data_IF_898710089813
#
_entry.id   IF_898710089813
#
_cell.length_a   1.000
_cell.length_b   1.000
_cell.length_c   1.000
_cell.angle_alpha   90.00
_cell.angle_beta   90.00
_cell.angle_gamma   90.00
#
_symmetry.space_group_name_H-M   'P 1'
#
loop_
_entity.id
_entity.type
_entity.pdbx_description
1 polymer ?
#
# COMPACT_ATOMS: atom_id res chain seq x y z
N UNK A 1 5.92 -32.71 32.12
CA UNK A 1 5.43 -31.49 32.38
C UNK A 1 5.94 -30.37 31.70
N UNK A 2 6.85 -29.95 31.20
CA UNK A 2 7.87 -28.77 30.63
C UNK A 2 7.03 -28.81 29.16
N UNK A 3 7.39 -29.60 28.20
CA UNK A 3 6.96 -29.97 26.82
C UNK A 3 5.61 -29.49 26.63
N UNK A 4 4.28 -30.20 27.91
CA UNK A 4 2.95 -29.63 27.43
C UNK A 4 3.02 -28.00 27.44
N UNK A 5 3.57 -27.50 28.90
CA UNK A 5 3.62 -26.03 29.11
C UNK A 5 4.23 -25.59 27.88
N UNK A 6 5.18 -25.54 27.15
CA UNK A 6 5.73 -25.14 25.79
C UNK A 6 4.87 -25.19 25.02
N UNK A 7 4.31 -26.15 24.32
CA UNK A 7 3.61 -26.55 23.26
C UNK A 7 2.36 -25.68 23.31
N UNK A 8 1.79 -25.44 24.85
CA UNK A 8 0.34 -24.37 24.94
C UNK A 8 1.03 -22.64 24.76
N UNK A 9 2.37 -22.43 25.08
CA UNK A 9 2.79 -21.17 25.37
C UNK A 9 3.24 -21.17 23.51
N UNK A 10 3.61 -22.15 23.03
CA UNK A 10 3.28 -22.15 21.13
C UNK A 10 2.36 -21.42 20.59
N UNK A 11 1.68 -22.31 20.91
CA UNK A 11 -0.01 -22.25 20.45
C UNK A 11 -0.40 -20.87 20.47
N UNK A 12 -0.51 -19.96 21.66
CA UNK A 12 -0.68 -19.12 22.28
C UNK A 12 -0.21 -18.18 20.92
N UNK A 13 1.00 -17.88 21.31
CA UNK A 13 1.85 -17.00 20.74
C UNK A 13 1.39 -17.18 19.43
N UNK A 14 1.26 -18.22 18.61
CA UNK A 14 1.17 -18.09 17.27
C UNK A 14 0.06 -17.79 16.92
N UNK A 15 -1.27 -18.01 17.82
CA UNK A 15 -2.65 -17.60 17.45
C UNK A 15 -2.49 -15.69 17.68
N UNK A 16 -1.73 -15.47 18.20
CA UNK A 16 -1.72 -13.94 18.66
C UNK A 16 -0.81 -13.00 17.65
N UNK A 17 0.56 -13.60 17.19
CA UNK A 17 0.99 -13.37 16.90
C UNK A 17 0.94 -13.22 15.25
N UNK A 18 0.45 -14.95 14.68
CA UNK A 18 0.01 -15.08 13.06
C UNK A 18 -1.32 -14.96 12.96
N UNK A 19 -2.54 -15.16 13.72
CA UNK A 19 -3.71 -15.19 13.17
C UNK A 19 -4.56 -14.47 14.09
N UNK A 20 -3.83 -13.34 14.43
CA UNK A 20 -4.79 -12.24 15.36
C UNK A 20 -5.63 -12.36 16.31
N UNK A 21 -6.06 -13.77 16.75
CA UNK A 21 -7.37 -14.19 16.92
C UNK A 21 -8.18 -13.61 17.82
N UNK A 22 -7.44 -12.50 18.62
CA UNK A 22 -8.25 -11.64 19.51
C UNK A 22 -9.20 -10.41 18.78
N UNK A 23 -8.62 -10.00 17.09
CA UNK A 23 -9.44 -9.04 16.63
C UNK A 23 -10.82 -9.49 16.46
N UNK A 24 -11.86 -8.80 16.95
CA UNK A 24 -13.28 -8.95 16.54
C UNK A 24 -13.38 -9.01 14.89
N UNK A 25 -14.31 -9.54 14.49
CA UNK A 25 -15.09 -9.66 12.75
C UNK A 25 -15.70 -8.97 13.00
N UNK A 26 -16.23 -7.99 11.56
CA UNK A 26 -17.00 -7.23 11.15
C UNK A 26 -18.38 -8.10 10.52
N UNK A 27 -19.25 -7.97 10.78
CA UNK A 27 -20.39 -8.26 9.72
C UNK A 27 -20.12 -7.66 8.61
N UNK A 28 -19.58 -7.21 7.85
CA UNK A 28 -19.16 -6.31 7.12
C UNK A 28 -18.57 -6.80 5.53
N UNK A 29 -18.49 -6.55 4.08
CA UNK A 29 -17.83 -7.69 3.64
C UNK A 29 -16.69 -6.50 2.55
N UNK A 30 -15.41 -7.02 2.67
CA UNK A 30 -15.13 -5.71 1.68
C UNK A 30 -14.19 -7.04 0.62
N UNK A 31 -14.88 -5.53 -1.12
CA UNK A 31 -13.88 -6.15 -2.23
C UNK A 31 -12.93 -5.21 -2.29
N UNK A 32 -11.91 -5.81 -2.85
CA UNK A 32 -10.78 -4.46 -3.65
C UNK A 32 -9.96 -5.00 -4.56
N UNK A 33 -9.75 -3.17 -5.41
CA UNK A 33 -8.71 -4.08 -6.54
C UNK A 33 -7.77 -2.50 -6.80
N UNK A 34 -6.41 -3.56 -7.02
CA UNK A 34 -4.79 -2.91 -6.34
C UNK A 34 -4.19 -2.84 -8.03
N UNK A 35 -3.31 -1.86 -8.08
CA UNK A 35 -2.06 -2.15 -8.71
C UNK A 35 -1.17 -1.84 -7.90
N UNK A 36 0.43 -1.26 -8.24
CA UNK A 36 1.64 -0.77 -7.90
C UNK A 36 1.89 0.30 -9.02
N UNK A 37 2.61 1.59 -8.33
CA UNK A 37 2.96 2.56 -9.07
C UNK A 37 4.20 2.56 -8.74
N UNK A 38 5.12 2.57 -9.67
CA UNK A 38 7.10 2.95 -10.06
C UNK A 38 7.30 4.38 -10.47
N UNK A 39 8.48 4.89 -10.33
CA UNK A 39 9.13 5.85 -10.00
C UNK A 39 10.57 5.57 -11.04
N UNK A 40 11.20 6.45 -11.72
CA UNK A 40 12.00 6.09 -12.00
C UNK A 40 13.56 6.91 -10.99
N UNK A 41 14.34 6.69 -10.66
CA UNK A 41 15.36 7.70 -10.03
C UNK A 41 16.44 8.36 -11.15
N UNK A 42 16.30 9.43 -11.36
CA UNK A 42 17.55 10.29 -12.14
C UNK A 42 18.62 10.22 -11.62
N UNK A 43 18.68 9.99 -10.77
CA UNK A 43 19.95 9.78 -10.08
C UNK A 43 20.83 8.26 -10.41
N UNK A 44 20.00 7.34 -10.72
CA UNK A 44 20.39 5.97 -10.98
C UNK A 44 20.44 6.32 -12.22
N UNK A 45 19.92 6.60 -13.25
CA UNK A 45 19.86 6.87 -14.72
C UNK A 45 21.09 7.52 -14.81
N UNK A 46 21.52 8.81 -14.20
CA UNK A 46 22.77 9.57 -14.52
C UNK A 46 24.03 8.66 -14.05
N UNK A 47 24.07 7.66 -12.91
CA UNK A 47 25.52 6.93 -12.81
C UNK A 47 25.33 5.97 -13.13
N UNK A 48 24.28 5.40 -14.15
CA UNK A 48 24.18 4.35 -15.52
C UNK A 48 25.02 4.97 -16.85
N UNK A 49 24.69 6.44 -16.70
CA UNK A 49 25.09 7.01 -17.87
C UNK A 49 26.74 7.36 -17.80
N UNK A 50 27.26 7.57 -16.84
CA UNK A 50 28.26 8.32 -16.53
C UNK A 50 29.19 6.60 -16.57
N UNK A 51 28.72 5.83 -16.13
CA UNK A 51 29.25 4.60 -16.01
C UNK A 51 29.61 3.56 -17.43
N UNK A 52 28.25 4.08 -18.15
CA UNK A 52 28.52 3.75 -19.54
C UNK A 52 28.94 4.42 -20.57
N UNK A 53 29.50 5.69 -20.37
CA UNK A 53 30.57 6.92 -21.03
C UNK A 53 31.67 6.57 -20.74
N UNK A 54 32.06 5.70 -19.25
CA UNK A 54 33.47 5.23 -18.82
C UNK A 54 33.49 4.17 -19.70
N UNK A 55 32.51 3.13 -19.66
CA UNK A 55 33.13 1.79 -20.58
C UNK A 55 33.00 1.57 -22.19
N UNK A 56 32.51 2.74 -22.69
CA UNK A 56 31.94 2.75 -24.35
C UNK A 56 32.51 3.88 -24.46
N UNK A 57 33.17 4.99 -24.20
CA UNK A 57 33.18 6.05 -24.76
C UNK A 57 32.26 7.54 -24.69
N UNK A 58 32.42 8.50 -25.48
CA UNK A 58 31.77 9.25 -25.54
C UNK A 58 30.65 8.87 -26.83
N UNK A 59 29.38 9.38 -26.79
CA UNK A 59 27.99 9.53 -27.74
C UNK A 59 27.33 8.10 -27.24
N UNK A 60 27.74 8.06 -25.94
CA UNK A 60 26.45 6.95 -25.49
C UNK A 60 24.97 8.18 -25.53
N UNK A 61 23.87 7.51 -25.72
CA UNK A 61 22.11 8.22 -25.42
C UNK A 61 21.90 6.57 -24.61
N UNK A 62 20.89 6.78 -23.28
CA UNK A 62 20.46 5.80 -23.15
C UNK A 62 18.83 6.38 -23.24
N UNK A 63 17.93 5.49 -23.83
CA UNK A 63 16.91 5.73 -24.45
C UNK A 63 16.03 4.70 -22.96
N UNK A 64 15.03 5.66 -22.34
CA UNK A 64 13.65 4.70 -21.67
C UNK A 64 12.91 3.99 -22.47
N UNK A 65 12.87 3.09 -22.81
CA UNK A 65 11.62 2.25 -23.58
C UNK A 65 10.16 2.54 -22.48
N UNK A 66 9.49 3.29 -22.23
CA UNK A 66 8.04 3.60 -22.10
C UNK A 66 7.07 2.28 -22.30
N UNK A 67 7.28 1.05 -22.08
CA UNK A 67 6.38 0.34 -22.30
C UNK A 67 6.92 -1.03 -22.38
N UNK A 68 8.15 -1.33 -22.59
CA UNK A 68 9.51 -2.93 -22.04
C UNK A 68 10.15 -2.52 -20.99
N UNK A 69 9.91 -1.13 -20.06
CA UNK A 69 10.45 -1.36 -18.89
C UNK A 69 11.59 -1.40 -18.33
N UNK A 70 12.43 -1.07 -19.60
CA UNK A 70 13.95 -1.76 -19.65
C UNK A 70 14.88 0.17 -20.03
N UNK A 71 16.20 0.12 -20.02
CA UNK A 71 16.81 1.36 -19.92
C UNK A 71 17.84 0.83 -21.28
N UNK A 72 17.96 0.99 -22.36
CA UNK A 72 18.86 0.51 -23.12
C UNK A 72 20.02 1.58 -23.23
N UNK A 73 21.45 1.72 -23.14
CA UNK A 73 22.14 2.08 -23.64
C UNK A 73 22.39 2.22 -24.92
N UNK A 74 22.82 2.77 -25.66
CA UNK A 74 23.00 2.81 -26.96
C UNK A 74 23.86 3.70 -27.46
N UNK A 75 24.59 3.18 -28.58
CA UNK A 75 25.68 4.02 -29.50
C UNK A 75 25.53 3.57 -30.91
N UNK A 76 25.23 5.03 -31.94
CA UNK A 76 25.32 4.73 -33.29
C UNK A 76 23.86 4.06 -33.76
N UNK A 77 23.07 3.93 -32.52
CA UNK A 77 21.74 3.84 -32.77
C UNK A 77 21.96 2.00 -32.29
N UNK A 78 23.19 1.62 -32.30
CA UNK A 78 23.11 0.09 -32.03
C UNK A 78 22.80 -0.01 -29.98
N UNK A 79 22.11 -1.22 -29.57
CA UNK A 79 21.82 -1.44 -28.71
C UNK A 79 22.97 -2.00 -27.73
N UNK A 80 23.58 -1.64 -26.87
CA UNK A 80 25.12 -2.04 -26.15
C UNK A 80 24.48 -2.65 -24.74
N UNK A 81 23.86 -2.36 -23.87
CA UNK A 81 23.51 -3.06 -22.97
C UNK A 81 21.75 -2.52 -22.76
N UNK A 82 21.14 -3.67 -22.04
CA UNK A 82 19.80 -3.11 -21.88
C UNK A 82 19.79 -3.56 -19.86
N UNK A 83 19.18 -2.59 -18.80
CA UNK A 83 19.28 -2.73 -18.03
C UNK A 83 17.33 -2.74 -17.85
N UNK A 84 17.21 -3.86 -16.94
CA UNK A 84 16.01 -4.06 -16.46
C UNK A 84 15.31 -3.77 -15.22
N UNK A 85 16.16 -2.84 -14.50
CA UNK A 85 16.33 -2.37 -12.84
C UNK A 85 16.53 -0.75 -12.58
N UNK A 86 15.99 -0.12 -13.28
CA UNK A 86 16.16 1.36 -12.65
C UNK A 86 14.64 1.52 -11.89
N UNK A 87 13.72 1.07 -11.99
CA UNK A 87 12.26 1.51 -11.51
C UNK A 87 12.63 0.99 -9.72
N UNK A 88 12.14 2.32 -9.12
CA UNK A 88 11.76 2.24 -7.32
C UNK A 88 10.28 2.31 -7.14
N UNK A 89 9.62 0.91 -6.16
CA UNK A 89 8.55 1.19 -5.97
C UNK A 89 7.67 2.75 -5.10
N UNK A 90 7.28 2.97 -6.06
CA UNK A 90 6.42 4.65 -5.73
C UNK A 90 5.63 4.50 -4.78
N UNK A 91 4.56 3.86 -5.29
CA UNK A 91 2.84 3.73 -4.19
C UNK A 91 2.16 2.86 -4.76
N UNK A 92 0.94 2.72 -4.54
CA UNK A 92 -0.60 2.05 -4.77
C UNK A 92 -1.53 2.56 -4.61
N UNK A 93 -2.09 2.40 -6.19
CA UNK A 93 -3.83 2.96 -6.25
C UNK A 93 -4.25 1.63 -6.72
N UNK A 94 -5.48 1.76 -6.08
CA UNK A 94 -6.77 0.72 -6.25
C UNK A 94 -8.34 1.70 -5.43
N UNK A 95 -9.30 0.57 -5.26
CA UNK A 95 -10.51 0.86 -4.69
C UNK A 95 -10.77 0.07 -3.39
N UNK A 96 -11.40 0.45 -2.39
CA UNK A 96 -11.93 -0.48 -1.20
C UNK A 96 -13.52 -0.31 -2.12
N UNK A 97 -14.26 -1.62 -1.43
CA UNK A 97 -15.67 -1.24 -2.10
C UNK A 97 -16.03 -2.30 -0.09
N UNK A 98 -16.35 -1.31 0.12
CA UNK A 98 -17.42 -1.73 1.22
C UNK A 98 -19.13 -2.25 1.54
N UNK A 99 -19.18 -3.35 1.29
CA UNK A 99 -20.49 -3.67 1.83
C UNK A 99 -21.15 -4.49 2.65
N UNK A 100 -22.43 -4.90 2.46
CA UNK A 100 -23.13 -6.03 3.57
C UNK A 100 -24.26 -6.56 2.92
N UNK A 101 -24.14 -7.83 2.62
CA UNK A 101 -25.02 -8.65 2.18
C UNK A 101 -25.04 -8.80 0.50
N UNK A 102 -23.70 -8.22 0.14
CA UNK A 102 -23.74 -8.65 -1.32
C UNK A 102 -23.60 -7.26 -2.16
N UNK A 103 -24.47 -6.54 -1.07
CA UNK A 103 -24.60 -4.71 -1.82
C UNK A 103 -23.42 -3.77 -1.47
N UNK A 104 -23.53 -3.04 -2.45
CA UNK A 104 -21.85 -2.17 -2.20
C UNK A 104 -22.81 -1.08 -1.49
N UNK A 105 -21.89 -0.67 -0.03
CA UNK A 105 -22.21 0.78 0.47
C UNK A 105 -21.78 1.36 0.01
N UNK A 106 -20.27 1.55 0.07
CA UNK A 106 -19.08 2.59 0.40
C UNK A 106 -18.31 2.21 -1.02
N UNK A 107 -17.50 3.39 -1.89
CA UNK A 107 -16.36 3.18 -2.59
C UNK A 107 -15.27 4.22 -2.02
N UNK A 108 -14.03 3.56 -2.32
CA UNK A 108 -12.68 4.42 -1.95
C UNK A 108 -11.63 3.85 -2.81
N UNK A 109 -11.70 5.14 -3.76
CA UNK A 109 -11.05 5.02 -4.54
C UNK A 109 -9.78 5.65 -3.95
N UNK A 110 -8.53 5.31 -4.24
CA UNK A 110 -7.04 6.15 -3.79
C UNK A 110 -6.53 5.61 -4.61
N UNK A 111 -5.32 6.37 -5.11
CA UNK A 111 -3.75 6.44 -4.99
C UNK A 111 -2.92 7.01 -3.72
N UNK A 112 -2.00 6.08 -3.47
CA UNK A 112 -1.00 6.49 -2.14
C UNK A 112 0.20 6.36 -2.94
N UNK A 113 0.98 7.24 -2.60
CA UNK A 113 2.80 7.07 -2.53
C UNK A 113 3.05 6.95 -1.10
N UNK A 114 3.90 5.85 -1.16
CA UNK A 114 5.05 5.39 0.00
C UNK A 114 5.43 7.07 0.65
N UNK A 115 5.74 7.98 -0.07
CA UNK A 115 6.15 8.91 0.34
C UNK A 115 5.96 10.11 -0.11
N UNK A 116 4.41 10.16 -0.19
CA UNK A 116 3.34 11.38 0.18
C UNK A 116 3.58 12.20 0.49
N UNK A 117 3.74 13.61 0.02
CA UNK A 117 3.86 14.96 0.55
C UNK A 117 2.33 15.13 0.96
N UNK A 118 1.88 16.36 1.61
CA UNK A 118 0.99 16.19 3.11
C UNK A 118 -0.08 17.30 2.02
N UNK A 119 -0.95 16.68 1.17
CA UNK A 119 -1.58 17.25 0.36
C UNK A 119 -3.14 16.69 0.25
N UNK A 120 -3.95 17.30 -0.45
CA UNK A 120 -5.37 16.78 -0.77
C UNK A 120 -4.90 16.57 -2.29
N UNK A 121 -5.32 15.68 -2.92
CA UNK A 121 -5.15 15.10 -4.32
C UNK A 121 -7.02 14.69 -4.73
N UNK A 122 -7.24 15.86 -5.34
CA UNK A 122 -8.42 15.80 -6.45
C UNK A 122 -7.64 14.97 -7.68
N UNK A 123 -7.62 13.99 -8.16
CA UNK A 123 -7.48 13.16 -9.46
C UNK A 123 -8.90 13.26 -10.23
N UNK A 124 -8.66 13.32 -11.22
CA UNK A 124 -9.94 12.30 -12.28
C UNK A 124 -9.14 11.16 -12.53
N UNK A 125 -9.97 10.07 -11.60
CA UNK A 125 -9.65 8.80 -11.71
C UNK A 125 -9.85 7.29 -12.39
N UNK A 126 -11.34 7.88 -11.90
CA UNK A 126 -13.09 6.69 -12.77
C UNK A 126 -12.23 6.43 -13.76
N UNK A 127 -11.93 7.09 -14.92
CA UNK A 127 -12.06 6.84 -16.63
C UNK A 127 -10.60 6.09 -16.78
N UNK A 128 -9.37 6.17 -15.96
CA UNK A 128 -8.20 5.80 -16.00
C UNK A 128 -8.18 3.98 -15.26
N UNK A 129 -9.11 3.92 -14.01
CA UNK A 129 -9.71 2.65 -13.51
C UNK A 129 -10.53 1.26 -13.85
N UNK A 130 -10.84 2.15 -14.71
CA UNK A 130 -11.64 1.58 -15.56
C UNK A 130 -11.48 0.89 -17.13
N UNK A 131 -10.34 1.83 -17.52
CA UNK A 131 -9.70 1.32 -19.03
C UNK A 131 -8.78 0.03 -17.80
N UNK A 132 -8.08 0.25 -16.95
CA UNK A 132 -6.57 -0.29 -15.91
C UNK A 132 -7.58 -1.75 -15.26
N UNK A 133 -8.90 -1.93 -15.40
CA UNK A 133 -9.44 -3.00 -14.24
C UNK A 133 -10.78 -3.12 -14.92
N UNK A 134 -10.22 -3.76 -16.05
CA UNK A 134 -11.58 -4.27 -17.45
C UNK A 134 -12.41 -5.63 -16.96
N UNK A 135 -11.71 -6.35 -15.84
CA UNK A 135 -12.24 -7.34 -15.33
C UNK A 135 -13.00 -7.51 -14.03
N UNK A 136 -13.19 -5.93 -13.18
CA UNK A 136 -13.64 -5.79 -12.28
C UNK A 136 -15.31 -5.41 -12.58
N UNK A 137 -16.15 -5.64 -11.92
CA UNK A 137 -17.85 -5.26 -12.08
C UNK A 137 -17.84 -3.93 -12.61
N UNK A 138 -18.53 -3.42 -13.59
CA UNK A 138 -18.92 -2.38 -13.69
C UNK A 138 -19.51 -1.08 -12.43
N UNK A 139 -20.65 -1.86 -11.99
CA UNK A 139 -20.85 -1.36 -10.42
C UNK A 139 -19.70 -0.77 -9.67
N UNK A 140 -18.82 -1.22 -9.34
CA UNK A 140 -18.03 -0.71 -8.73
C UNK A 140 -17.54 0.92 -9.10
N UNK A 141 -17.29 1.21 -10.77
CA UNK A 141 -17.12 2.25 -11.43
C UNK A 141 -18.05 3.30 -11.35
N UNK A 142 -19.60 2.93 -10.84
CA UNK A 142 -20.30 3.94 -11.30
C UNK A 142 -20.70 4.60 -10.16
N UNK A 143 -19.29 5.67 -10.22
CA UNK A 143 -19.42 6.63 -9.19
C UNK A 143 -18.88 8.16 -10.08
N UNK A 144 -19.49 8.96 -9.58
CA UNK A 144 -18.80 10.44 -9.93
C UNK A 144 -17.28 10.79 -9.15
N UNK A 145 -16.32 11.16 -9.66
CA UNK A 145 -15.35 11.80 -9.19
C UNK A 145 -15.10 13.12 -8.22
N UNK A 146 -16.57 13.45 -8.04
CA UNK A 146 -16.64 14.57 -7.38
C UNK A 146 -17.29 14.08 -5.45
N UNK A 147 -17.58 12.28 -5.81
CA UNK A 147 -18.12 11.64 -4.80
C UNK A 147 -17.11 11.20 -3.84
N UNK A 148 -15.44 12.09 -4.55
CA UNK A 148 -14.92 10.89 -3.34
C UNK A 148 -13.70 12.45 -3.27
N UNK A 149 -12.86 12.20 -2.26
CA UNK A 149 -11.84 13.03 -1.74
C UNK A 149 -10.80 12.08 -0.67
N UNK A 150 -9.29 12.46 -1.55
CA UNK A 150 -7.86 11.90 -0.26
C UNK A 150 -7.79 13.55 0.30
N UNK A 151 -8.36 13.27 1.85
CA UNK A 151 -8.34 14.79 2.30
C UNK A 151 -6.91 14.76 2.87
N UNK A 152 -6.62 13.78 4.07
CA UNK A 152 -5.50 14.19 4.89
C UNK A 152 -4.19 12.99 4.69
N UNK A 153 -3.19 13.52 4.30
CA UNK A 153 -2.16 12.26 4.09
C UNK A 153 -1.11 12.61 4.87
N UNK A 154 -0.23 11.95 5.77
CA UNK A 154 0.34 11.87 6.38
C UNK A 154 1.41 11.17 6.44
N UNK A 155 2.88 11.04 6.36
CA UNK A 155 4.18 10.33 6.69
C UNK A 155 3.66 8.99 7.96
N UNK A 156 3.75 8.25 7.54
CA UNK A 156 4.01 7.57 9.16
C UNK A 156 5.57 7.38 9.32
N UNK A 157 5.48 7.71 10.70
CA UNK A 157 7.14 7.93 11.99
C UNK A 157 7.43 6.59 11.31
N UNK A 158 9.29 6.93 11.43
CA UNK A 158 10.00 5.48 11.52
C UNK A 158 9.81 4.36 12.11
N UNK A 159 9.89 3.26 11.30
CA UNK A 159 9.46 2.07 11.94
C UNK A 159 7.77 1.81 12.54
N UNK A 160 7.08 2.91 11.42
CA UNK A 160 5.81 2.66 11.14
C UNK A 160 5.19 2.91 12.92
N UNK A 161 5.24 4.11 13.30
CA UNK A 161 4.72 3.49 14.66
C UNK A 161 5.17 3.17 15.40
N UNK A 162 5.24 1.67 15.17
CA UNK A 162 6.15 0.91 16.52
C UNK A 162 7.40 0.83 17.04
N UNK A 163 8.22 1.88 17.26
CA UNK A 163 9.19 2.48 17.89
C UNK A 163 10.08 1.57 16.96
N UNK A 164 11.06 1.24 18.21
CA UNK A 164 12.37 0.23 17.93
C UNK A 164 11.86 -1.57 17.49
N UNK A 165 10.70 -1.49 17.61
CA UNK A 165 10.15 -2.65 17.37
C UNK A 165 10.37 -2.88 15.64
N UNK A 166 9.41 -1.60 15.03
CA UNK A 166 9.48 -1.68 13.53
C UNK A 166 10.49 -1.35 12.98
N UNK A 167 11.44 -0.79 13.79
CA UNK A 167 13.08 -0.88 12.96
C UNK A 167 13.49 -1.95 12.85
N UNK A 168 13.38 -2.90 13.96
CA UNK A 168 14.01 -4.45 14.13
C UNK A 168 13.27 -4.97 13.06
N UNK A 169 12.26 -4.91 12.52
CA UNK A 169 11.43 -5.27 11.40
C UNK A 169 11.61 -4.90 10.30
N UNK A 170 12.89 -4.16 10.14
CA UNK A 170 13.19 -3.35 8.43
C UNK A 170 11.86 -2.82 7.87
N UNK A 171 10.85 -2.11 8.60
CA UNK A 171 9.67 -1.10 8.15
C UNK A 171 10.45 -0.17 7.70
N UNK A 172 10.38 0.67 6.97
CA UNK A 172 11.24 2.08 6.15
C UNK A 172 10.33 2.63 6.21
N UNK A 173 8.98 2.45 5.49
CA UNK A 173 8.73 3.99 4.96
C UNK A 173 7.02 3.53 4.95
N UNK A 174 5.90 4.55 5.06
CA UNK A 174 4.64 4.50 4.52
C UNK A 174 4.19 5.83 4.66
N UNK A 175 3.18 5.93 4.12
CA UNK A 175 1.95 7.23 4.42
C UNK A 175 0.85 6.18 4.99
N UNK A 176 0.04 6.95 5.71
CA UNK A 176 -1.76 6.94 5.68
C UNK A 176 -2.36 8.49 5.06
N UNK A 177 -3.46 7.83 4.20
CA UNK A 177 -4.24 8.80 4.13
C UNK A 177 -5.62 8.57 4.28
N UNK A 178 -6.37 10.11 4.85
CA UNK A 178 -7.81 10.10 4.87
C UNK A 178 -8.97 9.92 3.17
N UNK A 179 -9.43 8.80 2.75
CA UNK A 179 -10.16 9.13 1.86
C UNK A 179 -11.88 8.74 2.32
N UNK A 180 -12.37 10.24 2.18
CA UNK A 180 -13.47 10.45 1.93
C UNK A 180 -14.57 10.42 1.12
N UNK A 181 -15.88 9.23 1.41
CA UNK A 181 -16.59 9.28 0.48
C UNK A 181 -17.70 10.01 0.91
N UNK A 182 -18.46 11.34 -0.40
CA UNK A 182 -19.20 11.71 -0.20
C UNK A 182 -21.09 11.45 -1.15
N UNK A 183 -20.23 10.08 -1.61
CA UNK A 183 -22.06 9.61 -2.38
C UNK A 183 -22.88 9.14 -1.63
N UNK A 184 -23.76 7.83 -1.90
CA UNK A 184 -24.97 7.76 -1.00
C UNK A 184 -25.15 7.40 0.12
N UNK A 185 -23.95 6.39 0.85
CA UNK A 185 -23.18 6.16 1.74
C UNK A 185 -22.12 7.05 2.45
N UNK A 186 -22.12 8.26 2.73
CA UNK A 186 -20.64 9.16 3.35
C UNK A 186 -20.21 8.21 3.84
N UNK A 187 -19.00 8.09 3.84
CA UNK A 187 -18.08 7.66 4.78
C UNK A 187 -16.67 7.89 4.53
N UNK A 188 -15.43 7.28 5.43
CA UNK A 188 -14.04 7.77 5.31
C UNK A 188 -13.39 6.66 5.76
N UNK A 189 -12.71 6.28 5.28
CA UNK A 189 -11.87 4.96 4.98
C UNK A 189 -10.16 5.69 5.17
N UNK A 190 -9.38 5.32 6.55
CA UNK A 190 -7.75 5.76 6.83
C UNK A 190 -7.26 4.30 5.76
N UNK A 191 -6.51 4.81 4.77
CA UNK A 191 -5.54 4.26 3.84
C UNK A 191 -4.66 4.17 4.24
N UNK A 192 -3.43 3.18 4.85
CA UNK A 192 -2.18 2.85 4.91
C UNK A 192 -1.16 1.86 4.14
N UNK A 193 -0.54 2.78 3.23
CA UNK A 193 0.41 2.02 2.39
C UNK A 193 2.16 2.31 2.75
N UNK A 194 2.31 0.66 3.33
CA UNK A 194 3.61 0.66 4.16
C UNK A 194 4.55 0.14 3.73
N UNK A 195 5.91 0.38 3.64
CA UNK A 195 7.02 -1.11 3.06
C UNK A 195 7.71 -1.31 4.10
N UNK A 196 8.10 -2.55 3.60
CA UNK A 196 8.72 -3.72 4.40
C UNK A 196 10.20 -4.08 3.37
N UNK A 197 11.02 -4.33 4.22
CA UNK A 197 12.11 -4.83 3.38
C UNK A 197 12.68 -6.31 3.81
N UNK A 198 11.29 -6.71 4.51
CA UNK A 198 11.74 -8.09 5.39
C UNK A 198 11.52 -9.24 4.17
N UNK A 199 11.92 -10.35 4.68
CA UNK A 199 12.12 -11.53 3.92
C UNK A 199 10.49 -12.65 4.17
N UNK A 200 10.47 -13.25 3.45
CA UNK A 200 9.18 -14.14 3.61
C UNK A 200 8.75 -14.52 4.78
N UNK A 201 9.68 -14.57 5.80
CA UNK A 201 9.16 -14.64 7.47
C UNK A 201 7.92 -13.66 8.06
N UNK A 202 8.27 -12.88 7.26
CA UNK A 202 6.96 -11.63 7.85
C UNK A 202 5.92 -11.77 7.50
N UNK A 203 5.51 -12.77 6.10
CA UNK A 203 4.13 -13.02 5.80
C UNK A 203 3.10 -13.81 6.62
N UNK A 204 3.57 -14.61 7.76
CA UNK A 204 2.57 -15.11 9.08
C UNK A 204 2.50 -14.12 10.01
N UNK A 205 2.52 -13.29 9.98
CA UNK A 205 2.54 -11.69 11.05
C UNK A 205 1.99 -10.57 10.51
N UNK A 206 1.89 -10.45 8.94
CA UNK A 206 1.65 -9.29 8.34
C UNK A 206 -0.16 -8.91 8.88
N UNK A 207 -0.75 -9.87 9.35
CA UNK A 207 -1.65 -9.41 9.94
C UNK A 207 -1.76 -8.57 11.03
N UNK A 208 -0.98 -9.16 12.38
CA UNK A 208 -0.56 -8.55 13.08
C UNK A 208 0.27 -7.17 13.09
N UNK A 209 0.74 -7.15 12.27
CA UNK A 209 1.91 -5.94 11.96
C UNK A 209 1.07 -4.68 11.06
N UNK A 210 0.07 -5.21 10.21
CA UNK A 210 -0.93 -3.97 10.07
C UNK A 210 -1.67 -3.41 10.88
N UNK A 211 -2.25 -4.60 11.18
CA UNK A 211 -2.95 -3.83 12.92
C UNK A 211 -2.12 -2.54 13.53
N UNK A 212 -1.07 -3.17 13.73
CA UNK A 212 -0.64 -2.39 14.69
C UNK A 212 -0.53 -1.64 13.94
N UNK A 213 0.23 -1.08 13.07
CA UNK A 213 0.28 0.33 11.74
C UNK A 213 -1.13 0.81 11.66
N UNK A 214 -1.69 0.40 11.71
CA UNK A 214 -3.09 0.95 11.82
C UNK A 214 -3.99 1.46 13.15
N UNK A 215 -3.53 0.88 13.96
CA UNK A 215 -3.44 1.39 15.70
C UNK A 215 -2.76 2.71 15.75
N UNK A 216 -1.72 2.59 15.25
CA UNK A 216 -0.55 3.59 15.22
C UNK A 216 -0.51 4.99 14.59
N UNK A 217 -1.73 4.23 13.32
CA UNK A 217 -1.79 5.56 11.68
C UNK A 217 -3.01 5.81 12.91
N UNK A 218 -4.37 5.07 12.96
CA UNK A 218 -5.73 6.27 13.88
C UNK A 218 -5.42 6.99 15.09
N UNK A 219 -4.06 6.55 15.81
CA UNK A 219 -4.22 7.61 17.28
C UNK A 219 -3.18 9.23 16.46
N UNK A 220 -2.56 8.92 15.21
CA UNK A 220 -2.10 9.83 14.68
C UNK A 220 -3.23 11.16 13.60
N UNK A 221 -4.33 10.44 13.12
CA UNK A 221 -5.26 11.09 12.71
C UNK A 221 -6.87 10.84 13.40
N UNK A 222 -7.02 10.74 14.29
CA UNK A 222 -7.96 11.11 15.53
C UNK A 222 -8.03 12.16 16.49
N UNK A 223 -7.15 12.36 17.13
CA UNK A 223 -7.08 13.25 18.54
C UNK A 223 -8.31 14.30 18.31
N UNK A 224 -9.33 14.96 18.27
CA UNK A 224 -10.32 15.70 18.82
C UNK A 224 -11.29 16.40 18.18
N UNK A 225 -11.44 15.61 16.76
CA UNK A 225 -12.51 16.29 15.37
C UNK A 225 -13.47 15.30 15.16
N UNK A 226 -14.39 15.50 14.84
CA UNK A 226 -16.10 14.87 14.62
C UNK A 226 -15.79 14.61 13.01
N UNK A 227 -15.07 13.10 12.97
CA UNK A 227 -14.80 12.49 11.30
C UNK A 227 -13.64 11.61 11.69
N UNK A 228 -13.57 10.63 12.73
CA UNK A 228 -13.13 9.68 12.74
C UNK A 228 -13.29 8.58 11.73
N UNK A 229 -12.21 8.00 11.03
CA UNK A 229 -12.27 6.70 10.16
C UNK A 229 -13.48 6.03 10.46
N UNK A 230 -14.34 6.19 9.54
CA UNK A 230 -15.06 4.31 9.62
C UNK A 230 -14.98 3.08 9.54
N UNK A 231 -13.33 3.59 8.69
CA UNK A 231 -12.89 1.72 8.03
C UNK A 231 -11.67 2.21 7.98
N UNK A 232 -10.72 1.64 8.26
CA UNK A 232 -9.26 1.67 7.87
C UNK A 232 -8.60 0.27 7.07
N UNK A 233 -8.13 0.64 6.29
CA UNK A 233 -6.74 -0.57 5.65
C UNK A 233 -5.49 -0.27 6.05
N UNK A 234 -4.97 -1.48 5.63
CA UNK A 234 -3.32 -1.55 5.90
C UNK A 234 -2.57 -2.09 4.66
N UNK A 235 -2.38 -1.72 4.02
CA UNK A 235 -1.34 -2.01 2.04
C UNK A 235 0.01 -2.03 3.16
N UNK A 236 0.43 -3.60 3.16
CA UNK A 236 1.67 -3.96 3.37
C UNK A 236 2.75 -4.68 2.14
N UNK A 237 3.68 -3.99 1.90
CA UNK A 237 4.84 -4.47 0.25
C UNK A 237 5.29 -4.72 1.17
N UNK A 238 6.11 -6.30 1.11
CA UNK A 238 7.13 -6.99 1.70
C UNK A 238 8.15 -7.10 0.20
N UNK A 239 8.98 -6.65 0.41
CA UNK A 239 9.84 -7.11 -1.00
C UNK A 239 9.61 -5.99 -2.38
N UNK A 240 9.68 -4.38 -2.18
CA UNK A 240 9.30 -3.83 -3.18
C UNK A 240 9.93 -3.90 -4.46
N UNK A 241 10.55 -5.33 -5.00
CA UNK A 241 11.52 -4.81 -6.04
C UNK A 241 10.11 -4.91 -7.27
N UNK A 242 10.52 -3.95 -8.06
CA UNK A 242 9.28 -4.04 -9.45
C UNK A 242 8.55 -5.26 -9.87
N UNK A 243 9.20 -6.49 -10.08
CA UNK A 243 8.63 -7.61 -10.44
C UNK A 243 7.67 -8.53 -9.13
N UNK A 244 8.11 -8.03 -8.20
CA UNK A 244 7.56 -8.94 -6.82
C UNK A 244 6.22 -7.80 -6.10
N UNK A 245 6.47 -6.54 -6.40
CA UNK A 245 6.13 -5.75 -5.27
C UNK A 245 4.35 -5.96 -5.76
N UNK A 246 3.42 -5.73 -6.34
CA UNK A 246 2.09 -6.72 -6.59
C UNK A 246 1.85 -7.79 -6.39
N UNK A 247 3.03 -9.07 -6.31
CA UNK A 247 2.67 -10.28 -5.87
C UNK A 247 3.05 -10.30 -4.07
N UNK A 248 3.49 -9.29 -3.28
CA UNK A 248 3.79 -9.18 -2.31
C UNK A 248 2.78 -8.21 -1.61
N UNK A 249 2.08 -8.00 -2.19
CA UNK A 249 0.80 -6.82 -1.37
C UNK A 249 -0.35 -7.77 -0.48
N UNK A 250 0.00 -7.30 0.64
CA UNK A 250 -0.47 -8.02 1.73
C UNK A 250 -1.88 -7.01 2.31
N UNK A 251 -3.06 -7.09 2.21
CA UNK A 251 -3.51 -6.21 2.96
C UNK A 251 -4.68 -6.83 3.95
N UNK A 252 -5.46 -5.50 4.67
CA UNK A 252 -6.30 -6.14 5.93
C UNK A 252 -6.90 -4.98 6.40
N UNK A 253 -7.96 -5.23 6.43
CA UNK A 253 -9.41 -4.27 6.41
C UNK A 253 -9.90 -4.02 7.76
N UNK A 254 -10.21 -2.88 8.34
CA UNK A 254 -10.58 -3.06 9.42
C UNK A 254 -12.10 -2.17 9.74
N UNK A 255 -12.94 -2.42 10.10
CA UNK A 255 -14.04 -1.35 10.87
C UNK A 255 -13.60 -0.78 12.01
N UNK A 256 -13.86 0.70 11.75
CA UNK A 256 -13.02 1.17 13.35
C UNK A 256 -14.81 1.45 14.46
N UNK A 257 -14.39 1.05 15.44
CA UNK A 257 -15.71 1.38 16.55
C UNK A 257 -14.74 2.51 17.34
N UNK A 258 -15.86 2.38 18.62
CA UNK A 258 -15.42 3.91 19.32
C UNK A 258 -14.07 3.56 19.69
N UNK A 259 -13.84 4.84 20.38
CA UNK A 259 -12.28 4.57 20.83
C UNK A 259 -11.23 4.06 19.75
N UNK A 260 -11.28 4.01 18.53
CA UNK A 260 -10.57 3.33 17.45
C UNK A 260 -10.23 1.81 17.59
N UNK A 261 -11.20 1.18 18.23
CA UNK A 261 -11.37 -0.12 18.41
C UNK A 261 -11.88 -1.07 16.91
N UNK A 262 -10.65 -1.75 16.60
CA UNK A 262 -11.04 -2.48 15.54
C UNK A 262 -11.43 -3.66 15.09
N UNK A 263 -12.25 -4.41 14.52
CA UNK A 263 -12.78 -5.61 14.14
C UNK A 263 -12.54 -5.53 12.49
N UNK A 264 -12.01 -6.69 12.19
CA UNK A 264 -11.64 -7.37 11.44
C UNK A 264 -12.65 -7.88 10.11
N UNK A 265 -12.65 -7.10 8.72
CA UNK A 265 -13.58 -7.08 7.61
C UNK A 265 -12.69 -7.92 7.05
N UNK A 266 -13.47 -8.83 6.65
CA UNK A 266 -13.16 -10.53 5.78
C UNK A 266 -13.80 -9.95 4.00
#
# INVERSE_FOLDING_TARGET
>A
MWTAALAVVGIFAHGELVRDWRVPRSGQSVNSVMAVTYSIDMADVNKLEAESKRKYGEGIRISLEVGRETLDVTKDEKVLETHEQIKSFEGVYGMFVVGRNNRVTTRFPFSIAVRQEPSSLNRSVRDWFKNRFKSVPQRWFEFDDSEWTIDRCAALPDGLGLGKAGRALLLREGTACVVTWKGQQPGSMLISVSLAKGDPWMRPFTRRLCRSITEAALERFTPGEPGSPKYAACILVDRPAHVSAQKSLSVSVYDVGVGNALARIE
#
